data_IF_041509191576
#
_entry.id   IF_041509191576
#
_cell.length_a   1.000
_cell.length_b   1.000
_cell.length_c   1.000
_cell.angle_alpha   90.00
_cell.angle_beta   90.00
_cell.angle_gamma   90.00
#
_symmetry.space_group_name_H-M   'P 1'
#
loop_
_entity.id
_entity.type
_entity.pdbx_description
1 polymer ?
#
# COMPACT_ATOMS: atom_id res chain seq x y z
N UNK A 1 29.03 21.03 43.89
CA UNK A 1 28.76 19.74 43.33
C UNK A 1 27.27 19.36 43.73
N UNK A 2 25.95 19.65 42.55
CA UNK A 2 24.87 19.38 42.93
C UNK A 2 24.52 18.07 42.30
N UNK A 3 24.33 16.97 43.65
CA UNK A 3 23.65 15.67 42.92
C UNK A 3 22.06 15.63 42.92
N UNK A 4 21.77 15.69 41.65
CA UNK A 4 20.61 15.81 41.15
C UNK A 4 20.25 13.94 41.39
N UNK A 5 18.99 14.13 42.55
CA UNK A 5 18.59 12.84 43.14
C UNK A 5 17.62 12.53 42.68
N UNK A 6 17.81 12.01 41.16
CA UNK A 6 16.56 11.67 40.14
C UNK A 6 15.61 10.61 41.27
N UNK A 7 13.95 10.82 41.80
CA UNK A 7 13.12 10.14 42.30
C UNK A 7 12.73 8.52 41.78
N UNK A 8 13.46 7.58 42.54
CA UNK A 8 13.09 6.26 41.41
C UNK A 8 11.71 6.70 41.02
N UNK A 9 10.41 6.94 41.50
CA UNK A 9 8.89 6.97 40.86
C UNK A 9 9.39 7.77 39.57
N UNK A 10 10.30 8.39 39.12
CA UNK A 10 10.72 9.25 37.92
C UNK A 10 11.23 7.63 36.79
N UNK A 11 11.87 7.14 37.61
CA UNK A 11 12.73 6.80 36.51
C UNK A 11 11.35 5.18 36.00
N UNK A 12 10.88 4.58 36.97
CA UNK A 12 9.93 3.65 37.16
C UNK A 12 8.56 4.41 36.22
N UNK A 13 8.02 5.50 36.21
CA UNK A 13 7.25 5.80 35.63
C UNK A 13 7.76 6.08 33.86
N UNK A 14 9.09 6.16 33.87
CA UNK A 14 9.42 6.64 32.39
C UNK A 14 9.47 5.48 31.99
N UNK A 15 9.96 3.70 32.75
CA UNK A 15 9.93 2.36 32.01
C UNK A 15 8.49 2.23 31.58
N UNK A 16 7.32 2.46 32.53
CA UNK A 16 6.27 1.74 32.49
C UNK A 16 5.95 2.58 31.13
N UNK A 17 5.97 3.73 30.45
CA UNK A 17 5.61 4.54 29.38
C UNK A 17 6.14 4.20 27.94
N UNK A 18 7.42 3.60 28.28
CA UNK A 18 8.42 2.84 27.05
C UNK A 18 7.83 1.54 26.74
N UNK A 19 7.46 0.66 27.63
CA UNK A 19 7.07 -0.69 27.54
C UNK A 19 5.54 -0.59 27.18
N UNK A 20 4.64 0.74 27.73
CA UNK A 20 3.54 0.63 27.06
C UNK A 20 3.45 1.39 25.88
N UNK A 21 3.82 2.26 24.64
CA UNK A 21 4.28 2.63 23.87
C UNK A 21 4.93 1.13 23.12
N UNK A 22 5.57 0.87 23.47
CA UNK A 22 6.85 -0.66 22.68
C UNK A 22 5.54 -1.57 22.41
N UNK A 23 5.00 -2.02 23.55
CA UNK A 23 3.46 -2.91 23.63
C UNK A 23 2.33 -2.32 22.70
N UNK A 24 2.16 -1.01 22.90
CA UNK A 24 1.13 -0.53 21.82
C UNK A 24 1.60 -0.17 20.10
N UNK A 25 2.91 -0.21 20.11
CA UNK A 25 2.96 0.12 18.95
C UNK A 25 3.62 -1.50 18.27
N UNK A 26 3.78 -2.40 18.77
CA UNK A 26 4.26 -3.82 18.63
C UNK A 26 2.56 -4.31 18.36
N UNK A 27 1.37 -4.07 19.11
CA UNK A 27 0.33 -4.55 18.80
C UNK A 27 -0.90 -3.97 17.73
N UNK A 28 -0.21 -2.48 17.53
CA UNK A 28 -0.68 -1.71 16.59
C UNK A 28 -0.43 -2.00 14.94
N UNK A 29 0.65 -2.90 15.17
CA UNK A 29 1.53 -2.68 14.08
C UNK A 29 1.81 -1.17 13.79
N UNK A 30 3.28 -1.40 13.07
CA UNK A 30 3.89 -0.75 12.10
C UNK A 30 3.30 0.18 11.15
N UNK A 31 3.03 1.52 10.43
CA UNK A 31 2.85 1.39 9.32
C UNK A 31 4.27 0.48 8.43
N UNK A 32 3.85 -0.65 7.65
CA UNK A 32 4.49 -0.67 6.58
C UNK A 32 4.62 0.41 5.69
N UNK A 33 5.82 0.60 5.65
CA UNK A 33 6.45 1.01 4.59
C UNK A 33 6.15 0.69 3.11
N UNK A 34 5.53 1.06 2.19
CA UNK A 34 4.85 0.70 0.97
C UNK A 34 6.08 0.18 0.49
N UNK A 35 6.12 -0.90 -0.33
CA UNK A 35 7.34 -1.91 -0.57
C UNK A 35 7.81 -1.04 -1.51
N UNK A 36 8.87 -0.52 -1.38
CA UNK A 36 9.79 -0.34 -2.39
C UNK A 36 10.36 -1.30 -3.65
N UNK A 37 9.77 -0.90 -5.04
CA UNK A 37 10.68 -1.37 -6.13
C UNK A 37 11.81 -1.11 -6.21
N UNK A 38 12.85 -1.84 -6.50
CA UNK A 38 14.51 -1.89 -7.03
C UNK A 38 14.37 -0.56 -8.10
N UNK A 39 15.63 0.19 -7.80
CA UNK A 39 15.76 0.29 -9.32
C UNK A 39 16.26 -0.22 -10.60
N UNK A 40 15.43 0.10 -11.67
CA UNK A 40 15.39 -0.87 -12.31
C UNK A 40 14.34 -1.45 -13.05
N UNK A 41 14.40 -2.41 -13.70
CA UNK A 41 13.68 -3.53 -14.29
C UNK A 41 13.04 -4.40 -13.00
N UNK A 42 11.73 -5.09 -12.74
CA UNK A 42 11.14 -5.40 -11.90
C UNK A 42 9.86 -6.09 -12.31
N UNK A 43 9.92 -7.39 -11.97
CA UNK A 43 8.80 -7.94 -12.63
C UNK A 43 7.30 -8.54 -11.05
N UNK A 44 6.63 -7.87 -11.40
CA UNK A 44 5.28 -7.32 -10.41
C UNK A 44 4.26 -7.50 -10.92
N UNK A 45 3.03 -8.42 -9.98
CA UNK A 45 1.70 -9.33 -10.26
C UNK A 45 1.05 -7.64 -10.23
N UNK A 46 -0.09 -8.11 -10.98
CA UNK A 46 -1.22 -7.31 -11.74
C UNK A 46 -1.99 -8.05 -11.01
N UNK A 47 -3.04 -7.15 -10.21
CA UNK A 47 -4.41 -7.46 -9.53
C UNK A 47 -5.51 -6.05 -9.88
N UNK A 48 -6.51 -6.96 -10.43
CA UNK A 48 -7.48 -5.80 -10.59
C UNK A 48 -8.44 -5.26 -9.19
N UNK A 49 -8.41 -4.15 -9.30
CA UNK A 49 -9.15 -3.34 -8.19
C UNK A 49 -10.53 -3.42 -8.09
N UNK A 50 -11.41 -4.49 -7.41
CA UNK A 50 -12.38 -3.93 -7.04
C UNK A 50 -13.51 -2.76 -6.73
N UNK A 51 -13.25 -1.67 -7.79
CA UNK A 51 -13.61 -0.10 -7.77
C UNK A 51 -15.36 -0.29 -6.98
N UNK A 52 -16.09 -0.94 -7.01
CA UNK A 52 -17.15 -1.56 -6.91
C UNK A 52 -17.10 -1.30 -5.09
N UNK A 53 -16.50 -2.68 -4.30
CA UNK A 53 -16.25 -2.68 -3.37
C UNK A 53 -15.15 -1.36 -2.73
N UNK A 54 -14.32 -0.42 -3.62
CA UNK A 54 -13.34 0.24 -2.79
C UNK A 54 -14.24 1.43 -2.47
N UNK A 55 -13.26 1.98 -0.93
CA UNK A 55 -14.52 2.97 -0.40
C UNK A 55 -13.35 3.82 -0.19
N UNK A 56 -13.15 5.25 -0.79
CA UNK A 56 -12.56 6.62 -0.47
C UNK A 56 -12.34 6.60 1.00
N UNK A 57 -10.81 7.08 1.86
CA UNK A 57 -10.86 7.76 2.53
C UNK A 57 -10.46 9.23 2.60
N UNK A 58 -11.32 10.23 3.46
CA UNK A 58 -10.49 11.69 3.20
C UNK A 58 -9.08 11.91 4.14
N UNK A 59 -8.35 12.53 3.64
CA UNK A 59 -7.12 13.01 3.42
C UNK A 59 -6.45 13.85 4.72
N UNK A 60 -6.44 12.58 5.49
CA UNK A 60 -6.62 13.59 6.97
C UNK A 60 -5.96 12.41 7.80
N UNK A 61 -5.43 11.14 7.78
CA UNK A 61 -4.95 9.97 8.13
C UNK A 61 -3.42 10.18 8.00
N UNK A 62 -2.43 10.06 8.76
CA UNK A 62 -1.27 9.87 8.36
C UNK A 62 -0.42 8.61 7.54
N UNK A 63 -0.16 9.00 6.74
CA UNK A 63 0.82 7.41 6.23
C UNK A 63 0.68 6.26 6.73
N UNK A 64 0.93 5.13 5.48
CA UNK A 64 1.72 3.94 5.96
C UNK A 64 1.33 2.97 6.51
N UNK A 65 -0.02 2.80 6.75
CA UNK A 65 -0.86 1.40 7.15
C UNK A 65 -0.92 0.23 6.21
N UNK A 66 -0.12 -0.96 6.86
CA UNK A 66 -0.47 -1.87 6.17
C UNK A 66 -0.85 -2.94 6.99
N UNK A 67 -2.14 -3.02 7.60
CA UNK A 67 -2.17 -4.10 9.00
C UNK A 67 -3.64 -5.22 8.32
N UNK A 68 -3.47 -6.15 8.44
CA UNK A 68 -4.68 -7.29 8.71
C UNK A 68 -5.62 -6.69 9.52
N UNK A 69 -5.82 -6.25 10.76
CA UNK A 69 -6.74 -6.08 11.62
C UNK A 69 -6.95 -4.61 12.03
N UNK A 70 -8.20 -4.49 12.06
CA UNK A 70 -9.12 -3.59 12.76
C UNK A 70 -9.02 -2.08 12.81
N UNK A 71 -9.42 -1.11 11.43
CA UNK A 71 -9.86 -0.37 11.04
C UNK A 71 -9.63 -0.55 9.32
N UNK A 72 -10.60 0.98 9.30
CA UNK A 72 -12.15 0.42 8.29
C UNK A 72 -12.02 -0.17 6.86
N UNK A 73 -10.97 -0.84 6.47
CA UNK A 73 -10.97 -2.05 5.84
C UNK A 73 -11.37 -2.99 5.81
N UNK A 74 -12.03 -3.92 5.51
CA UNK A 74 -12.46 -4.90 6.01
C UNK A 74 -11.16 -5.88 5.77
N UNK A 75 -11.35 -7.51 6.42
CA UNK A 75 -10.03 -8.49 6.49
C UNK A 75 -9.63 -8.35 5.04
N UNK A 76 -10.31 -8.47 4.10
CA UNK A 76 -10.02 -8.93 2.50
C UNK A 76 -9.67 -7.24 1.24
N UNK A 77 -9.15 -6.46 2.08
CA UNK A 77 -8.70 -5.09 1.68
C UNK A 77 -7.54 -4.79 1.75
N UNK A 78 -6.81 -3.69 0.88
CA UNK A 78 -5.73 -3.30 1.03
C UNK A 78 -5.89 -1.75 1.59
N UNK A 79 -5.41 -1.04 1.91
CA UNK A 79 -4.88 -0.01 2.08
C UNK A 79 -3.87 0.99 1.45
N UNK A 80 -4.56 1.66 0.29
CA UNK A 80 -3.47 2.27 -0.44
C UNK A 80 -3.61 3.60 -1.36
N UNK A 81 -2.11 3.89 -0.76
CA UNK A 81 -2.52 5.95 -1.56
C UNK A 81 -2.48 6.46 -3.14
N UNK A 82 -3.31 6.64 -3.46
CA UNK A 82 -2.93 7.15 -5.00
C UNK A 82 -3.40 8.71 -4.90
N UNK A 83 -2.80 9.35 -5.77
CA UNK A 83 -2.90 10.29 -6.19
C UNK A 83 -3.21 11.31 -4.99
N UNK A 84 -2.66 11.11 -3.54
CA UNK A 84 -3.11 11.75 -2.16
C UNK A 84 -4.48 11.16 -1.82
N UNK A 85 -4.84 10.23 -2.14
CA UNK A 85 -6.22 9.64 -1.78
C UNK A 85 -5.75 8.45 -1.11
N UNK A 86 -6.09 7.82 0.30
CA UNK A 86 -6.58 6.87 0.60
C UNK A 86 -7.15 5.97 0.31
N UNK A 87 -7.55 4.53 -0.40
CA UNK A 87 -8.42 3.81 -0.68
C UNK A 87 -8.11 2.59 -0.11
N UNK A 88 -8.99 2.04 0.43
CA UNK A 88 -9.27 0.49 0.84
C UNK A 88 -9.70 -0.73 -0.38
N UNK A 89 -8.34 -1.02 -1.22
CA UNK A 89 -8.80 -1.36 -2.34
C UNK A 89 -9.22 -2.99 -1.95
N UNK A 90 -9.94 -3.45 -2.47
CA UNK A 90 -10.22 -4.94 -2.67
C UNK A 90 -9.91 -5.43 -3.83
N UNK A 91 -8.78 -6.41 -3.66
CA UNK A 91 -8.47 -7.02 -4.85
C UNK A 91 -9.36 -7.94 -5.89
N UNK A 92 -9.39 -8.07 -6.87
CA UNK A 92 -9.86 -8.67 -7.72
C UNK A 92 -9.49 -10.13 -7.97
N UNK A 93 -8.88 -11.17 -9.39
CA UNK A 93 -8.04 -12.22 -9.15
C UNK A 93 -6.59 -11.59 -9.65
N UNK A 94 -5.63 -12.10 -9.44
CA UNK A 94 -4.55 -12.25 -10.16
C UNK A 94 -4.46 -12.24 -11.57
N UNK A 95 -4.23 -11.23 -12.42
CA UNK A 95 -4.48 -11.42 -13.80
C UNK A 95 -2.97 -12.16 -14.54
N UNK A 96 -1.74 -11.93 -13.77
CA UNK A 96 -1.09 -11.70 -14.32
C UNK A 96 0.17 -11.33 -13.95
N UNK A 97 1.75 -11.28 -14.48
CA UNK A 97 2.92 -10.93 -13.58
C UNK A 97 3.28 -9.91 -14.94
N UNK A 98 3.82 -8.50 -14.48
CA UNK A 98 4.53 -7.85 -15.88
C UNK A 98 5.75 -7.15 -15.44
N UNK A 99 6.39 -6.76 -16.68
CA UNK A 99 8.16 -5.98 -16.11
C UNK A 99 7.56 -4.48 -16.09
N UNK A 100 7.82 -4.26 -14.74
CA UNK A 100 7.93 -2.50 -14.70
C UNK A 100 8.90 -1.85 -15.35
N UNK A 101 9.35 -0.55 -14.90
CA UNK A 101 11.07 -0.03 -14.52
C UNK A 101 10.20 0.95 -13.39
N UNK A 102 11.27 0.69 -12.66
CA UNK A 102 11.24 2.25 -11.24
C UNK A 102 12.32 2.94 -12.10
N UNK A 103 11.95 4.43 -12.15
CA UNK A 103 12.84 5.72 -12.66
C UNK A 103 12.67 6.79 -11.33
N UNK A 104 13.21 6.58 -10.56
CA UNK A 104 13.20 7.49 -9.16
C UNK A 104 12.12 7.51 -8.28
N UNK A 105 11.19 7.97 -8.44
CA UNK A 105 9.71 7.69 -7.63
C UNK A 105 8.43 7.09 -8.81
N UNK A 106 9.30 7.26 -9.76
CA UNK A 106 8.34 6.90 -10.98
C UNK A 106 8.38 5.25 -11.46
N UNK A 107 7.16 4.43 -11.46
CA UNK A 107 6.62 3.23 -11.81
C UNK A 107 6.19 3.66 -13.24
N UNK A 108 7.28 3.32 -14.18
CA UNK A 108 7.15 3.17 -15.97
C UNK A 108 6.90 1.96 -16.43
N UNK A 109 5.29 1.96 -16.97
CA UNK A 109 5.05 0.69 -17.43
C UNK A 109 5.69 0.28 -19.16
N UNK A 110 6.86 -0.13 -19.55
CA UNK A 110 6.64 -0.88 -20.88
C UNK A 110 5.47 -1.04 -21.55
N UNK A 111 5.59 -1.29 -23.10
CA UNK A 111 4.36 -1.30 -23.63
C UNK A 111 3.66 -2.51 -24.19
N UNK A 112 4.82 -3.68 -23.95
CA UNK A 112 4.39 -5.30 -23.72
C UNK A 112 3.44 -5.05 -21.98
N UNK A 113 3.93 -4.55 -21.16
CA UNK A 113 3.19 -4.40 -19.93
C UNK A 113 1.61 -3.57 -20.02
N UNK A 114 1.94 -2.88 -21.04
CA UNK A 114 0.30 -1.94 -20.97
C UNK A 114 -0.48 -2.46 -21.79
N UNK A 115 -0.38 -3.67 -23.13
CA UNK A 115 -1.16 -4.21 -23.87
C UNK A 115 -1.12 -5.48 -22.86
N UNK A 116 -0.74 -5.72 -21.94
CA UNK A 116 -1.17 -6.89 -21.17
C UNK A 116 -2.54 -6.52 -20.63
N UNK A 117 -2.31 -5.57 -19.66
CA UNK A 117 -2.80 -5.00 -18.93
C UNK A 117 -4.23 -4.43 -19.41
N UNK A 118 -4.27 -3.82 -20.74
CA UNK A 118 -5.11 -3.54 -21.01
C UNK A 118 -6.10 -4.87 -21.83
N UNK A 119 -5.38 -5.67 -22.30
CA UNK A 119 -6.20 -7.05 -23.00
C UNK A 119 -6.70 -8.12 -21.65
N UNK A 120 -5.97 -8.19 -20.40
CA UNK A 120 -6.70 -8.77 -19.76
C UNK A 120 -7.94 -7.56 -18.92
N UNK A 121 -7.97 -6.58 -18.92
CA UNK A 121 -9.01 -5.64 -18.60
C UNK A 121 -10.44 -5.31 -19.08
N UNK A 122 -10.05 -6.19 -21.08
CA UNK A 122 -10.88 -6.43 -21.52
C UNK A 122 -12.03 -7.79 -21.79
N UNK A 123 -10.99 -8.82 -21.19
CA UNK A 123 -11.37 -10.26 -21.34
C UNK A 123 -12.12 -10.49 -19.93
N UNK A 124 -11.87 -9.37 -18.64
CA UNK A 124 -12.93 -9.80 -17.31
C UNK A 124 -14.06 -9.02 -17.78
N UNK A 125 -14.24 -8.66 -18.57
CA UNK A 125 -16.10 -9.21 -19.48
C UNK A 125 -17.08 -8.58 -18.77
N UNK A 126 -17.12 -7.79 -17.80
CA UNK A 126 -18.38 -7.26 -16.87
C UNK A 126 -18.95 -6.14 -17.56
N UNK A 127 -20.14 -5.59 -16.92
CA UNK A 127 -20.83 -4.67 -16.81
C UNK A 127 -19.94 -3.71 -16.88
N UNK A 128 -19.07 -3.22 -16.09
CA UNK A 128 -18.18 -2.25 -15.82
C UNK A 128 -16.90 -2.76 -15.69
N UNK A 129 -16.07 -2.10 -16.39
CA UNK A 129 -14.68 -3.00 -16.86
C UNK A 129 -13.78 -2.37 -15.56
N UNK A 130 -12.68 -2.80 -15.23
CA UNK A 130 -11.67 -2.31 -13.99
C UNK A 130 -11.26 -0.81 -14.42
N UNK A 131 -11.51 -0.21 -13.66
CA UNK A 131 -10.57 1.25 -13.86
C UNK A 131 -9.01 1.14 -13.39
N UNK A 132 -8.55 0.65 -12.58
CA UNK A 132 -7.53 0.63 -11.85
C UNK A 132 -6.68 -0.50 -11.62
N UNK A 133 -5.59 -1.26 -11.58
CA UNK A 133 -4.92 -2.30 -11.26
C UNK A 133 -3.75 -1.98 -10.11
N UNK A 134 -3.84 -2.94 -9.45
CA UNK A 134 -2.75 -2.49 -8.22
C UNK A 134 -1.40 -3.53 -8.54
N UNK A 135 -0.12 -3.17 -8.21
CA UNK A 135 0.35 -3.75 -8.62
C UNK A 135 1.63 -4.41 -7.64
N UNK A 136 1.67 -5.19 -7.23
CA UNK A 136 2.15 -6.17 -5.60
C UNK A 136 3.63 -7.40 -6.18
N UNK A 137 4.35 -6.70 -5.07
CA UNK A 137 5.74 -7.98 -5.33
C UNK A 137 5.59 -8.71 -3.88
N UNK A 138 6.06 -9.83 -3.94
CA UNK A 138 6.08 -10.98 -2.86
C UNK A 138 4.93 -10.62 -1.44
N UNK A 139 3.35 -10.59 -1.78
CA UNK A 139 2.47 -10.30 -1.61
C UNK A 139 2.50 -8.61 -0.87
N UNK A 140 3.42 -7.72 -1.25
CA UNK A 140 3.18 -6.24 -0.67
C UNK A 140 2.80 -5.56 -2.31
N UNK A 141 1.84 -4.61 -1.81
CA UNK A 141 1.73 -3.14 -2.88
C UNK A 141 2.54 -2.66 -2.98
N UNK A 142 2.99 -2.11 -4.48
CA UNK A 142 3.93 -1.16 -4.80
C UNK A 142 3.65 -0.13 -5.35
N UNK A 143 2.41 -0.26 -6.00
CA UNK A 143 1.86 0.81 -6.80
C UNK A 143 0.48 0.46 -7.01
N UNK A 144 -0.55 1.72 -8.11
CA UNK A 144 -1.66 1.48 -8.25
C UNK A 144 -1.08 2.41 -10.09
N UNK A 145 -1.74 1.82 -10.65
CA UNK A 145 -2.31 2.26 -12.30
C UNK A 145 -3.86 2.13 -13.04
N UNK A 146 -3.62 3.48 -13.24
CA UNK A 146 -5.04 3.67 -14.39
C UNK A 146 -5.13 2.61 -15.42
N UNK A 147 -6.06 1.79 -15.49
CA UNK A 147 -6.19 0.98 -16.85
C UNK A 147 -6.34 1.48 -17.97
N UNK A 148 -7.14 2.61 -18.44
CA UNK A 148 -7.46 3.24 -19.62
C UNK A 148 -6.14 4.14 -19.78
N UNK A 149 -5.17 4.05 -19.59
CA UNK A 149 -3.77 4.90 -19.50
C UNK A 149 -2.66 4.31 -18.67
N UNK A 150 -2.41 3.19 -19.11
CA UNK A 150 -1.84 2.56 -17.75
C UNK A 150 0.10 2.55 -17.91
N UNK A 151 0.40 3.56 -18.41
CA UNK A 151 1.85 3.89 -18.78
C UNK A 151 2.81 4.32 -17.91
N UNK A 152 1.91 5.06 -16.71
CA UNK A 152 2.64 5.08 -15.56
C UNK A 152 1.84 5.03 -14.24
N UNK A 153 2.25 4.02 -13.06
CA UNK A 153 1.83 4.05 -11.74
C UNK A 153 2.24 4.89 -10.91
N UNK A 154 1.45 5.42 -10.03
CA UNK A 154 1.33 6.07 -8.93
C UNK A 154 1.86 5.01 -7.32
N UNK A 155 3.32 5.05 -6.88
CA UNK A 155 3.51 4.50 -6.26
C UNK A 155 3.03 3.99 -4.88
N UNK A 156 2.61 2.88 -4.21
CA UNK A 156 1.76 3.15 -2.60
C UNK A 156 2.99 3.78 -1.64
N UNK A 157 2.53 4.33 -0.73
CA UNK A 157 2.86 4.98 0.66
C UNK A 157 2.53 4.42 1.98
#
# INVERSE_FOLDING_TARGET
MTTFRLSPVLTWGIAAVTVLITAFVLWLGWPAEGAGLPAGASEVEVHFIDDELTTPAPTGEKDGWFGSLSTPCDFDSWYVESAGTAVCATLGERMGTVTVNRTGQRIELPADAQKAITAWAADAGGTRPPARALLVVDGEPVGIVAVAAPAVATPAS
#
